data_IF_168436155767
#
_entry.id   IF_168436155767
#
_cell.length_a   1.000
_cell.length_b   1.000
_cell.length_c   1.000
_cell.angle_alpha   90.00
_cell.angle_beta   90.00
_cell.angle_gamma   90.00
#
_symmetry.space_group_name_H-M   'P 1'
#
loop_
_entity.id
_entity.type
_entity.pdbx_description
1 polymer ?
#
# COMPACT_ATOMS: atom_id res chain seq x y z
N UNK A 1 -0.77 16.12 12.97
CA UNK A 1 -1.48 15.99 11.46
C UNK A 1 -2.86 15.48 11.75
N UNK A 2 -4.22 15.69 11.52
CA UNK A 2 -5.18 15.24 11.57
C UNK A 2 -5.33 13.63 10.80
N UNK A 3 -5.79 12.55 11.10
CA UNK A 3 -5.90 11.25 10.18
C UNK A 3 -6.37 11.63 9.42
N UNK A 4 -7.21 12.27 9.28
CA UNK A 4 -8.32 12.47 7.96
C UNK A 4 -8.18 12.83 7.05
N UNK A 5 -6.89 14.13 7.28
CA UNK A 5 -6.25 14.78 6.08
C UNK A 5 -5.35 13.69 5.51
N UNK A 6 -4.67 13.09 6.06
CA UNK A 6 -3.86 11.65 5.69
C UNK A 6 -4.73 11.04 4.84
N UNK A 7 -6.02 10.54 5.30
CA UNK A 7 -6.79 9.43 4.52
C UNK A 7 -7.18 10.05 2.99
N UNK A 8 -7.63 12.01 3.05
CA UNK A 8 -8.11 12.06 2.17
C UNK A 8 -6.83 11.80 1.37
N UNK A 9 -5.43 12.44 1.35
CA UNK A 9 -4.49 12.42 0.69
C UNK A 9 -4.13 10.85 0.29
N UNK A 10 -4.22 9.43 0.88
CA UNK A 10 -3.96 8.65 -0.07
C UNK A 10 -5.20 8.42 -0.66
N UNK A 11 -6.55 8.67 -0.52
CA UNK A 11 -7.36 8.37 -1.50
C UNK A 11 -7.52 9.32 -2.81
N UNK A 12 -6.89 10.38 -2.08
CA UNK A 12 -7.38 11.16 -3.82
C UNK A 12 -5.79 11.24 -4.18
N UNK A 13 -4.96 10.05 -4.34
CA UNK A 13 -3.64 9.87 -4.44
C UNK A 13 -4.15 10.01 -6.02
N UNK A 14 -2.81 10.82 -6.71
CA UNK A 14 -2.71 11.17 -8.31
C UNK A 14 -1.02 11.42 -8.35
N UNK A 15 -0.48 11.16 -9.65
CA UNK A 15 0.78 11.22 -10.00
C UNK A 15 1.42 12.39 -9.52
N UNK A 16 0.34 13.73 -9.61
CA UNK A 16 0.61 15.02 -9.43
C UNK A 16 0.82 15.00 -7.89
N UNK A 17 0.43 14.13 -6.95
CA UNK A 17 -0.16 14.39 -5.46
C UNK A 17 1.27 13.73 -4.75
N UNK A 18 2.24 12.96 -6.01
CA UNK A 18 3.44 12.67 -5.34
C UNK A 18 4.13 13.65 -5.27
N UNK A 19 4.40 14.94 -5.73
CA UNK A 19 5.37 16.32 -4.96
C UNK A 19 4.69 16.56 -3.55
N UNK A 20 3.83 16.05 -2.81
CA UNK A 20 3.15 17.00 -1.56
C UNK A 20 3.32 15.46 -0.51
N UNK A 21 4.32 14.32 -0.92
CA UNK A 21 4.66 13.81 0.29
C UNK A 21 5.31 14.16 1.56
N UNK A 22 5.94 15.36 1.31
CA UNK A 22 6.84 15.56 2.29
C UNK A 22 5.79 16.50 3.05
N UNK A 23 4.70 16.96 3.14
CA UNK A 23 3.69 17.52 3.59
C UNK A 23 3.19 16.70 4.75
N UNK A 24 3.42 15.44 4.70
CA UNK A 24 2.27 14.62 5.09
C UNK A 24 3.68 13.26 5.83
N UNK A 25 4.71 12.98 5.14
CA UNK A 25 5.90 12.33 6.05
C UNK A 25 7.30 12.96 6.14
N UNK A 26 7.75 12.30 7.13
CA UNK A 26 9.18 13.05 7.61
C UNK A 26 9.99 12.90 6.51
N UNK A 27 10.77 13.74 6.48
CA UNK A 27 12.40 13.68 5.88
C UNK A 27 13.05 12.08 5.95
N UNK A 28 13.17 11.58 6.93
CA UNK A 28 13.85 10.25 7.22
C UNK A 28 12.71 8.96 7.52
N UNK A 29 11.69 9.43 6.92
CA UNK A 29 10.25 8.57 6.81
C UNK A 29 10.86 6.42 7.08
N UNK A 30 10.43 5.81 7.72
CA UNK A 30 10.37 4.37 7.34
C UNK A 30 9.43 4.00 6.14
N UNK A 31 9.30 2.97 5.71
CA UNK A 31 8.46 2.69 4.80
C UNK A 31 8.87 0.85 4.63
N UNK A 32 7.50 0.45 4.71
CA UNK A 32 8.02 -1.32 4.19
C UNK A 32 6.45 -1.88 3.66
N UNK A 33 6.92 -2.40 2.98
CA UNK A 33 5.60 -3.09 2.32
C UNK A 33 5.99 -4.35 1.55
N UNK A 34 5.56 -5.59 1.25
CA UNK A 34 5.90 -7.08 1.28
C UNK A 34 6.93 -6.74 0.24
N UNK A 35 7.48 -5.66 -0.66
CA UNK A 35 8.64 -5.96 -1.97
C UNK A 35 9.50 -5.10 -1.37
N UNK A 36 9.00 -3.93 -0.77
CA UNK A 36 10.21 -2.74 -0.74
C UNK A 36 10.38 -2.44 1.32
N UNK A 37 11.61 -2.47 1.55
CA UNK A 37 12.07 -1.65 2.97
C UNK A 37 12.96 -0.43 2.69
N UNK A 38 12.31 0.72 3.16
CA UNK A 38 13.45 2.06 2.34
C UNK A 38 13.06 2.76 3.49
N UNK A 39 14.14 3.59 4.05
CA UNK A 39 14.16 4.79 4.48
C UNK A 39 14.23 6.34 3.53
N UNK A 40 13.09 7.26 4.58
CA UNK A 40 13.58 8.66 3.62
C UNK A 40 12.13 8.81 2.62
N UNK A 41 11.74 10.14 2.95
CA UNK A 41 10.70 10.47 1.71
C UNK A 41 10.87 10.61 0.47
N UNK A 42 12.05 11.08 -0.15
CA UNK A 42 12.00 10.67 -1.81
C UNK A 42 12.17 9.50 -1.95
N UNK A 43 12.56 7.75 -1.05
CA UNK A 43 12.48 6.68 -1.73
C UNK A 43 10.96 6.07 -1.43
N UNK A 44 9.91 6.70 -0.59
CA UNK A 44 9.04 6.89 -0.35
C UNK A 44 7.98 6.86 -2.46
N UNK A 45 8.22 8.41 -2.55
CA UNK A 45 8.16 8.81 -3.37
C UNK A 45 8.05 7.82 -4.83
N UNK A 46 9.41 7.59 -4.77
CA UNK A 46 9.75 6.83 -5.36
C UNK A 46 8.97 5.12 -5.97
N UNK A 47 8.61 4.76 -4.68
CA UNK A 47 7.68 3.66 -4.72
C UNK A 47 6.49 3.93 -5.06
N UNK A 48 6.04 4.92 -4.88
CA UNK A 48 4.50 5.34 -5.73
C UNK A 48 4.83 5.93 -6.46
N UNK A 49 5.81 6.27 -7.20
CA UNK A 49 5.67 6.97 -8.74
C UNK A 49 5.82 5.39 -9.33
N UNK A 50 6.58 4.39 -9.16
CA UNK A 50 6.70 3.09 -9.81
C UNK A 50 5.67 2.33 -9.45
N UNK A 51 4.65 2.41 -8.66
CA UNK A 51 3.20 1.95 -8.58
C UNK A 51 2.02 2.30 -10.12
N UNK A 52 2.38 4.10 -10.00
CA UNK A 52 1.77 4.65 -10.77
C UNK A 52 2.11 4.62 -12.30
N UNK A 53 3.43 3.84 -12.45
CA UNK A 53 3.87 3.11 -13.63
C UNK A 53 3.62 1.65 -14.23
N UNK A 54 3.12 0.78 -12.94
CA UNK A 54 3.05 -0.81 -12.80
C UNK A 54 1.95 -0.74 -13.31
N UNK A 55 1.12 -0.08 -12.68
CA UNK A 55 -0.21 -0.38 -12.60
C UNK A 55 -1.52 0.38 -13.30
N UNK A 56 -2.72 0.42 -14.03
CA UNK A 56 -3.46 1.26 -14.14
C UNK A 56 -4.73 1.66 -13.22
N UNK A 57 -5.01 2.66 -13.33
CA UNK A 57 -6.26 3.42 -12.36
C UNK A 57 -5.94 3.21 -11.03
N UNK A 58 -4.79 3.22 -10.19
CA UNK A 58 -4.74 3.01 -8.70
C UNK A 58 -5.75 4.00 -7.97
N UNK A 59 -6.06 3.40 -6.75
CA UNK A 59 -7.01 4.04 -5.69
C UNK A 59 -7.36 3.17 -4.82
N UNK A 60 -6.88 3.64 -3.57
CA UNK A 60 -7.11 3.43 -2.36
C UNK A 60 -8.25 3.65 -1.84
N UNK A 61 -9.09 2.99 -1.11
CA UNK A 61 -10.42 2.84 -0.78
C UNK A 61 -10.34 2.53 1.04
N UNK A 62 -9.80 3.93 2.05
CA UNK A 62 -10.14 3.39 3.05
C UNK A 62 -10.96 3.11 3.94
N UNK A 63 -11.64 1.93 4.48
CA UNK A 63 -12.61 1.44 5.09
C UNK A 63 -13.24 1.38 6.70
N UNK A 64 -11.54 1.62 7.14
CA UNK A 64 -11.60 1.59 8.94
C UNK A 64 -10.42 1.94 9.15
N UNK A 65 -11.07 2.93 10.27
CA UNK A 65 -9.34 3.44 11.05
C UNK A 65 -9.49 3.33 12.38
N UNK A 66 -8.42 2.70 12.83
CA UNK A 66 -8.45 2.48 14.15
C UNK A 66 -7.06 3.08 14.91
N UNK A 67 -7.38 4.21 16.37
CA UNK A 67 -6.66 5.29 16.86
C UNK A 67 -6.07 4.66 18.35
N UNK A 68 -4.85 4.29 18.74
CA UNK A 68 -4.50 4.00 19.87
C UNK A 68 -3.20 4.68 20.12
N UNK A 69 -2.66 5.38 20.88
CA UNK A 69 -1.44 5.50 21.58
C UNK A 69 0.24 4.91 20.50
N UNK A 70 -0.16 3.83 20.23
CA UNK A 70 0.56 2.70 19.34
C UNK A 70 0.78 3.79 17.54
N UNK A 71 -0.62 4.44 17.11
CA UNK A 71 0.06 5.05 16.47
C UNK A 71 -1.92 4.32 15.25
N UNK A 72 -1.99 4.75 13.98
CA UNK A 72 -2.96 4.46 13.41
C UNK A 72 -2.98 3.27 12.51
N UNK A 73 -3.90 2.48 12.74
CA UNK A 73 -3.82 1.53 11.86
C UNK A 73 -5.39 1.79 10.70
N UNK A 74 -5.11 1.79 9.34
CA UNK A 74 -5.83 1.65 8.15
C UNK A 74 -5.88 0.67 7.51
N UNK A 75 -7.32 0.06 7.67
CA UNK A 75 -7.64 -0.75 6.68
C UNK A 75 -8.13 -0.13 5.52
N UNK A 76 -8.02 -0.53 4.03
CA UNK A 76 -8.32 -0.19 2.82
C UNK A 76 -8.48 -1.62 1.75
N UNK A 77 -9.20 -1.10 0.99
CA UNK A 77 -9.40 -1.68 0.07
C UNK A 77 -8.07 -0.52 -1.36
N UNK A 78 -7.27 -1.47 -1.98
CA UNK A 78 -6.64 -1.13 -3.09
C UNK A 78 -7.17 -1.46 -4.48
N UNK A 79 -7.43 -0.33 -4.80
CA UNK A 79 -8.35 -0.81 -6.56
C UNK A 79 -7.45 -0.62 -7.78
N UNK A 80 -6.93 -1.16 -8.83
CA UNK A 80 -6.24 -1.75 -9.79
C UNK A 80 -6.62 -2.13 -11.12
N UNK A 81 -5.92 -1.47 -12.40
CA UNK A 81 -6.09 -2.60 -13.56
C UNK A 81 -4.59 -2.83 -13.81
N UNK A 82 -4.29 -4.52 -13.85
CA UNK A 82 -3.35 -4.74 -13.87
C UNK A 82 -2.73 -4.62 -15.86
N UNK A 83 -1.73 -3.83 -15.65
CA UNK A 83 -1.23 -3.84 -16.86
C UNK A 83 0.20 -4.97 -17.66
N UNK A 84 0.46 -5.71 -16.68
CA UNK A 84 1.37 -6.91 -17.03
C UNK A 84 0.01 -7.82 -17.00
N UNK A 85 0.97 -8.92 -18.16
CA UNK A 85 -0.03 -9.87 -18.97
C UNK A 85 -1.33 -9.56 -19.51
N UNK A 86 -1.42 -8.73 -20.17
CA UNK A 86 -2.43 -8.35 -21.06
C UNK A 86 -3.56 -8.44 -20.68
N UNK A 87 -4.17 -9.24 -19.55
CA UNK A 87 -5.46 -9.23 -19.23
C UNK A 87 -5.80 -7.74 -18.14
N UNK A 88 -6.13 -6.72 -19.16
CA UNK A 88 -6.53 -5.48 -18.36
C UNK A 88 -7.76 -5.23 -17.39
N UNK A 89 -8.32 -6.68 -16.85
CA UNK A 89 -9.21 -6.80 -15.59
C UNK A 89 -8.92 -6.09 -14.45
N UNK A 90 -10.03 -5.75 -14.12
CA UNK A 90 -9.83 -4.80 -12.45
C UNK A 90 -9.63 -5.82 -11.49
N UNK A 91 -8.70 -5.73 -10.72
CA UNK A 91 -8.12 -5.95 -9.53
C UNK A 91 -8.51 -5.39 -8.27
N UNK A 92 -8.49 -6.19 -7.44
CA UNK A 92 -8.21 -5.42 -5.86
C UNK A 92 -7.54 -6.40 -4.73
N UNK A 93 -7.13 -5.32 -3.56
CA UNK A 93 -5.91 -5.47 -2.63
C UNK A 93 -6.27 -5.55 -1.18
N UNK A 94 -6.43 -6.03 -0.79
CA UNK A 94 -7.09 -5.94 0.41
C UNK A 94 -5.87 -5.53 1.79
N UNK A 95 -5.81 -4.78 2.08
CA UNK A 95 -4.53 -4.19 2.80
C UNK A 95 -4.82 -3.47 4.48
N UNK A 96 -3.47 -3.52 4.78
CA UNK A 96 -3.68 -2.62 6.13
C UNK A 96 -2.82 -1.63 6.20
N UNK A 97 -2.67 -0.26 6.52
CA UNK A 97 -1.48 0.61 6.85
C UNK A 97 -0.93 0.67 8.31
N UNK A 98 -0.24 -0.09 9.18
CA UNK A 98 0.35 0.96 10.38
C UNK A 98 1.01 1.49 10.53
N UNK A 99 0.74 3.10 10.73
CA UNK A 99 1.26 4.25 10.58
C UNK A 99 1.46 5.17 12.11
N UNK A 100 2.83 5.64 11.97
CA UNK A 100 3.20 6.56 13.39
C UNK A 100 3.46 7.16 13.08
N UNK A 101 3.30 8.58 14.10
CA UNK A 101 3.93 10.00 13.71
C UNK A 101 5.17 10.60 14.54
N UNK A 102 5.57 11.57 13.90
CA UNK A 102 6.68 12.45 14.64
C UNK A 102 5.98 13.36 15.30
N UNK A 103 6.92 14.54 15.97
CA UNK A 103 5.92 15.33 17.15
C UNK A 103 5.49 16.62 16.65
N UNK A 104 5.72 17.02 14.82
CA UNK A 104 5.20 17.41 14.33
C UNK A 104 3.91 17.03 13.68
N UNK A 105 3.99 15.67 13.69
CA UNK A 105 2.50 15.43 13.11
C UNK A 105 2.95 14.22 11.74
N UNK A 106 4.31 14.04 11.01
CA UNK A 106 4.18 13.66 10.17
C UNK A 106 4.23 12.36 10.38
N UNK A 107 4.27 11.50 9.01
CA UNK A 107 4.50 10.09 9.03
C UNK A 107 5.99 9.76 9.21
N UNK A 108 6.31 9.32 10.25
CA UNK A 108 7.94 9.03 10.23
C UNK A 108 8.16 7.36 9.91
N UNK A 109 6.69 6.41 10.46
CA UNK A 109 6.55 4.82 10.50
C UNK A 109 5.36 4.55 9.58
N UNK A 110 5.52 3.72 8.58
CA UNK A 110 4.56 3.55 7.38
C UNK A 110 5.31 1.97 7.31
N UNK A 111 4.21 0.92 7.40
CA UNK A 111 4.08 -0.86 7.19
C UNK A 111 3.28 -0.76 6.13
N UNK A 112 2.73 -1.31 5.40
CA UNK A 112 1.80 -2.20 4.67
C UNK A 112 2.17 -3.29 5.29
N UNK A 113 0.39 -4.48 5.87
CA UNK A 113 0.75 -5.57 5.34
C UNK A 113 -0.86 -6.00 4.49
N UNK A 114 -0.12 -6.76 3.74
CA UNK A 114 -0.78 -7.46 3.19
C UNK A 114 -0.95 -9.04 2.49
N UNK A 115 -1.58 -9.74 2.09
CA UNK A 115 -1.25 -11.28 1.63
C UNK A 115 -0.75 -11.07 0.10
N UNK A 116 0.42 -10.79 -0.15
CA UNK A 116 1.04 -11.17 -1.83
C UNK A 116 0.99 -12.40 -2.31
N UNK A 117 0.54 -13.39 -1.41
CA UNK A 117 0.21 -15.13 -1.72
C UNK A 117 -0.87 -14.70 -2.64
N UNK A 118 -2.19 -14.59 -1.89
CA UNK A 118 -3.63 -14.37 -2.15
C UNK A 118 -3.81 -13.97 -2.83
N UNK A 119 -3.16 -12.00 -2.47
CA UNK A 119 -3.72 -11.35 -3.87
C UNK A 119 -3.43 -11.10 -5.08
N UNK A 120 -1.73 -11.65 -5.14
CA UNK A 120 -1.31 -11.45 -6.42
C UNK A 120 -0.61 -12.68 -6.99
N UNK A 121 -0.24 -13.62 -6.20
CA UNK A 121 0.79 -14.76 -6.53
C UNK A 121 -0.25 -15.65 -7.07
N UNK A 122 -1.27 -15.83 -6.29
CA UNK A 122 -2.23 -17.13 -6.44
C UNK A 122 -3.18 -16.92 -8.12
N UNK A 123 -2.79 -15.27 -8.09
CA UNK A 123 -3.38 -14.86 -9.63
C UNK A 123 -2.71 -15.09 -11.19
N UNK A 124 -1.39 -15.18 -10.89
CA UNK A 124 -0.82 -15.73 -11.44
C UNK A 124 -0.56 -17.37 -12.08
N UNK A 125 -0.64 -17.31 -13.99
CA UNK A 125 -0.61 -18.63 -14.15
C UNK A 125 -0.31 -19.93 -13.30
N UNK A 126 1.45 -19.74 -13.63
CA UNK A 126 2.27 -21.02 -12.66
C UNK A 126 2.61 -21.24 -11.58
N UNK A 127 2.89 -19.96 -11.18
CA UNK A 127 2.95 -19.43 -9.53
C UNK A 127 1.37 -19.43 -9.39
N UNK A 128 0.50 -19.28 -9.53
CA UNK A 128 -0.58 -19.12 -8.87
C UNK A 128 -0.83 -20.92 -8.58
N UNK A 129 -0.42 -21.79 -9.48
CA UNK A 129 -0.77 -23.16 -9.22
C UNK A 129 0.39 -23.65 -8.25
N UNK A 130 1.38 -23.10 -8.01
CA UNK A 130 1.76 -23.50 -6.82
C UNK A 130 1.65 -23.27 -5.87
N UNK A 131 1.38 -21.68 -5.69
CA UNK A 131 0.55 -21.12 -4.05
C UNK A 131 -0.86 -21.88 -3.82
N UNK A 132 -1.67 -22.52 -4.63
CA UNK A 132 -2.90 -23.08 -4.75
C UNK A 132 -2.42 -24.47 -3.58
N UNK A 133 -1.29 -24.85 -4.67
CA UNK A 133 -1.45 -26.66 -3.89
C UNK A 133 -0.42 -26.00 -2.49
N UNK A 134 0.31 -25.01 -2.54
CA UNK A 134 0.87 -24.62 -1.06
C UNK A 134 -0.37 -24.47 0.41
N UNK A 135 -1.01 -24.18 -0.85
CA UNK A 135 -2.54 -23.69 0.56
C UNK A 135 -3.24 -24.62 1.16
N UNK A 136 -3.49 -25.70 0.00
CA UNK A 136 -4.06 -27.23 0.36
C UNK A 136 -3.17 -27.79 1.33
N UNK A 137 -1.90 -28.16 1.09
CA UNK A 137 -1.11 -28.65 1.79
C UNK A 137 -1.58 -28.21 3.16
N UNK A 138 -0.97 -27.31 3.43
CA UNK A 138 -1.06 -25.88 4.78
C UNK A 138 -2.63 -25.56 5.23
N UNK A 139 -3.48 -26.00 4.78
CA UNK A 139 -4.77 -25.73 5.10
C UNK A 139 -5.61 -26.90 6.48
N UNK A 140 -6.12 -26.52 7.16
CA UNK A 140 -6.85 -27.27 8.40
C UNK A 140 -8.06 -28.20 7.55
#
# INVERSE_FOLDING_TARGET
>A
MKTDKLIEFYQGLAPEGIARFPEFYSADAYFKDPFNEVRGVAAIQRIFTHMFEQVGEPRFVVSEKVVDENGVMLVWVFHYRAKLMGKGGAQVIHGLSHLKFDAVGRVNYHRDYWDAAEELYMKLPAIGMLMRGLRRMLAA
#
